data_IF_955287328603
#
_entry.id   IF_955287328603
#
_cell.length_a   1.000
_cell.length_b   1.000
_cell.length_c   1.000
_cell.angle_alpha   90.00
_cell.angle_beta   90.00
_cell.angle_gamma   90.00
#
_symmetry.space_group_name_H-M   'P 1'
#
loop_
_entity.id
_entity.type
_entity.pdbx_description
1 polymer ?
#
# COMPACT_ATOMS: atom_id res chain seq x y z
N UNK A 1 16.63 -10.74 -0.31
CA UNK A 1 15.60 -9.39 0.07
C UNK A 1 16.05 -8.74 1.10
N UNK A 2 15.98 -7.41 1.17
CA UNK A 2 16.57 -6.46 1.51
C UNK A 2 15.59 -6.76 2.84
N UNK A 3 16.16 -6.89 3.84
CA UNK A 3 15.26 -7.27 5.48
C UNK A 3 15.40 -5.85 5.88
N UNK A 4 16.16 -4.90 5.69
CA UNK A 4 15.99 -3.54 6.29
C UNK A 4 16.66 -3.41 7.98
N UNK A 5 16.94 -2.42 8.42
CA UNK A 5 17.41 -2.42 9.80
C UNK A 5 16.86 -1.34 10.73
N UNK A 6 15.93 -1.86 11.20
CA UNK A 6 15.41 -0.67 12.51
C UNK A 6 16.05 -0.54 13.76
N UNK A 7 16.81 0.90 13.74
CA UNK A 7 17.36 0.97 14.64
C UNK A 7 18.10 2.42 14.40
N UNK A 8 18.52 3.52 15.09
CA UNK A 8 18.98 4.30 15.14
C UNK A 8 20.59 4.38 14.85
N UNK A 9 21.09 4.43 13.92
CA UNK A 9 22.98 4.30 13.74
C UNK A 9 23.13 3.88 12.69
N UNK A 10 23.83 4.49 11.38
CA UNK A 10 23.94 4.02 10.35
C UNK A 10 23.80 3.08 9.73
N UNK A 11 22.48 3.17 8.69
CA UNK A 11 21.72 2.49 8.18
C UNK A 11 22.52 1.60 7.19
N UNK A 12 22.73 0.44 7.57
CA UNK A 12 23.07 -1.11 6.49
C UNK A 12 22.09 -1.73 5.47
N UNK A 13 22.33 -2.15 4.72
CA UNK A 13 21.34 -2.62 3.94
C UNK A 13 21.50 -4.10 4.30
N UNK A 14 20.77 -4.96 4.85
CA UNK A 14 20.84 -6.77 5.51
C UNK A 14 20.30 -7.41 4.40
N UNK A 15 21.37 -8.73 3.80
CA UNK A 15 20.29 -9.22 2.66
C UNK A 15 20.01 -10.37 3.35
N UNK A 16 19.39 -10.72 2.85
CA UNK A 16 18.72 -12.47 3.20
C UNK A 16 18.12 -13.27 2.48
N UNK A 17 18.59 -14.72 2.70
CA UNK A 17 17.82 -15.67 1.05
C UNK A 17 16.97 -16.13 1.94
N UNK A 18 16.04 -16.32 1.18
CA UNK A 18 14.32 -17.62 1.53
C UNK A 18 14.19 -17.76 0.36
N UNK A 19 15.09 -19.43 0.11
CA UNK A 19 14.67 -20.01 -0.90
C UNK A 19 13.25 -20.20 -1.47
N UNK A 20 12.28 -21.08 -0.55
CA UNK A 20 10.71 -21.34 -0.49
C UNK A 20 10.15 -20.07 -1.68
N UNK A 21 10.13 -18.73 -1.01
CA UNK A 21 9.79 -17.45 -1.48
C UNK A 21 10.71 -16.91 -2.49
N UNK A 22 11.54 -17.24 -2.92
CA UNK A 22 12.06 -17.33 -4.45
C UNK A 22 11.75 -17.83 -5.52
N UNK A 23 10.78 -18.56 -4.93
CA UNK A 23 9.84 -19.17 -6.47
C UNK A 23 8.74 -18.28 -6.55
N UNK A 24 8.38 -16.92 -6.10
CA UNK A 24 7.79 -16.17 -6.19
C UNK A 24 7.78 -15.62 -7.63
N UNK A 25 7.37 -15.61 -8.68
CA UNK A 25 7.13 -14.80 -10.41
C UNK A 25 6.64 -13.40 -9.67
N UNK A 26 7.56 -12.62 -10.34
CA UNK A 26 6.94 -11.17 -10.13
C UNK A 26 5.60 -11.04 -11.11
N UNK A 27 4.64 -10.15 -10.40
CA UNK A 27 3.64 -9.63 -11.19
C UNK A 27 3.47 -7.77 -10.72
N UNK A 28 2.75 -6.90 -11.38
CA UNK A 28 3.25 -5.34 -11.16
C UNK A 28 2.00 -5.28 -10.17
N UNK A 29 1.02 -6.46 -9.90
CA UNK A 29 -0.33 -5.58 -8.75
C UNK A 29 -0.48 -7.66 -8.56
N UNK A 30 0.46 -7.85 -7.79
CA UNK A 30 0.37 -9.38 -7.18
C UNK A 30 -0.53 -9.33 -6.11
N UNK A 31 -0.72 -10.54 -6.06
CA UNK A 31 -1.91 -11.44 -4.96
C UNK A 31 -1.17 -11.82 -3.77
N UNK A 32 -0.13 -11.60 -3.47
CA UNK A 32 0.36 -11.90 -2.42
C UNK A 32 1.33 -10.12 -1.81
N UNK A 33 1.39 -10.09 -0.85
CA UNK A 33 2.09 -9.29 0.14
C UNK A 33 3.30 -10.06 1.07
N UNK A 34 4.70 -9.58 1.37
CA UNK A 34 5.55 -10.15 2.67
C UNK A 34 6.25 -8.86 3.76
N UNK A 35 6.17 -9.52 4.61
CA UNK A 35 6.85 -8.61 5.61
C UNK A 35 8.02 -9.30 6.23
N UNK A 36 9.25 -9.20 6.95
CA UNK A 36 10.26 -10.05 7.70
C UNK A 36 10.33 -9.39 8.82
N UNK A 37 9.88 -9.98 9.87
CA UNK A 37 10.07 -9.80 11.47
C UNK A 37 11.32 -10.09 11.82
N UNK A 38 11.46 -9.44 13.30
CA UNK A 38 12.84 -9.24 13.74
C UNK A 38 13.38 -10.45 14.25
N UNK A 39 12.89 -11.30 14.26
CA UNK A 39 13.13 -13.14 13.68
C UNK A 39 13.35 -13.54 12.57
N UNK A 40 13.56 -12.53 11.57
CA UNK A 40 14.37 -13.06 10.60
C UNK A 40 12.73 -14.12 9.80
N UNK A 41 11.67 -14.08 10.51
CA UNK A 41 10.50 -14.68 9.66
C UNK A 41 10.32 -14.24 8.69
N UNK A 42 10.10 -14.93 7.17
CA UNK A 42 9.59 -14.22 6.47
C UNK A 42 8.01 -14.38 6.47
N UNK A 43 7.23 -13.75 6.45
CA UNK A 43 5.15 -13.58 6.32
C UNK A 43 5.42 -13.34 5.11
N UNK A 44 4.44 -14.10 4.40
CA UNK A 44 3.86 -14.07 3.23
C UNK A 44 2.61 -14.07 3.18
N UNK A 45 1.47 -13.14 3.07
CA UNK A 45 0.12 -13.20 2.90
C UNK A 45 -0.53 -12.69 1.45
N UNK A 46 -1.57 -13.48 1.13
CA UNK A 46 -2.63 -13.16 0.23
C UNK A 46 -3.28 -11.75 0.64
N UNK A 47 -3.34 -10.88 -0.23
CA UNK A 47 -3.97 -9.73 0.08
C UNK A 47 -5.29 -9.61 -0.79
N UNK A 48 -5.99 -10.40 -2.01
CA UNK A 48 -6.94 -10.92 -2.30
C UNK A 48 -7.32 -12.15 -2.19
N UNK A 49 -8.88 -12.49 -2.74
CA UNK A 49 -8.81 -13.73 -2.66
C UNK A 49 -8.09 -14.72 -4.16
N UNK A 50 -7.59 -15.87 -4.06
CA UNK A 50 -6.97 -16.79 -4.42
C UNK A 50 -7.84 -17.82 -5.28
N UNK A 51 -7.59 -18.02 -6.53
CA UNK A 51 -8.47 -19.15 -7.12
C UNK A 51 -7.41 -20.22 -6.97
N UNK A 52 -8.00 -21.76 -7.28
CA UNK A 52 -7.26 -22.50 -6.85
C UNK A 52 -6.90 -23.08 -8.38
N UNK A 53 -5.15 -23.14 -8.32
CA UNK A 53 -4.23 -23.12 -9.87
C UNK A 53 -4.17 -21.78 -10.22
N UNK A 54 -4.57 -20.93 -9.41
CA UNK A 54 -3.68 -19.42 -9.84
C UNK A 54 -2.65 -19.25 -9.02
N UNK A 55 -1.40 -18.78 -9.73
CA UNK A 55 -0.30 -18.41 -9.07
C UNK A 55 0.04 -17.23 -8.41
N UNK A 56 0.93 -17.60 -6.94
CA UNK A 56 1.11 -16.77 -6.17
C UNK A 56 2.42 -16.05 -6.78
N UNK A 57 2.26 -14.75 -6.11
CA UNK A 57 2.87 -13.52 -6.90
C UNK A 57 3.26 -12.87 -6.27
N UNK A 58 4.60 -11.98 -5.89
CA UNK A 58 4.99 -10.79 -5.65
C UNK A 58 5.32 -9.59 -6.56
N UNK A 59 5.35 -8.42 -5.45
CA UNK A 59 6.11 -7.20 -6.77
C UNK A 59 7.62 -7.14 -6.79
N UNK A 60 8.42 -7.08 -7.20
CA UNK A 60 9.99 -6.93 -7.39
C UNK A 60 10.32 -5.43 -7.23
N UNK A 61 9.28 -4.43 -7.21
CA UNK A 61 9.36 -3.27 -7.76
C UNK A 61 8.44 -2.18 -6.96
N UNK A 62 8.49 -1.12 -6.72
CA UNK A 62 7.67 -0.09 -6.24
C UNK A 62 6.59 -0.54 -7.47
N UNK A 63 4.84 -0.61 -6.19
CA UNK A 63 4.42 -0.85 -7.73
C UNK A 63 3.71 0.81 -8.30
N UNK A 64 4.14 1.89 -7.26
CA UNK A 64 3.78 2.80 -7.76
C UNK A 64 4.51 3.53 -9.43
N UNK A 65 5.42 2.74 -9.93
CA UNK A 65 6.01 2.83 -10.95
C UNK A 65 5.00 2.92 -12.51
N UNK A 66 5.59 4.33 -13.30
CA UNK A 66 4.55 4.09 -14.52
C UNK A 66 5.03 2.74 -15.43
N UNK A 67 4.39 2.91 -16.15
CA UNK A 67 5.06 1.67 -17.44
C UNK A 67 6.56 1.62 -18.20
N UNK A 68 6.60 2.50 -18.59
CA UNK A 68 8.64 2.79 -18.27
C UNK A 68 9.02 2.40 -17.54
N UNK A 69 8.91 2.92 -16.32
CA UNK A 69 9.64 2.34 -14.92
C UNK A 69 9.55 1.26 -14.66
N UNK A 70 8.66 0.61 -14.95
CA UNK A 70 8.88 -0.79 -14.12
C UNK A 70 9.46 -1.50 -15.02
N UNK A 71 8.72 -1.56 -16.98
CA UNK A 71 10.09 -2.07 -17.09
C UNK A 71 10.97 -2.07 -17.22
N UNK A 72 11.72 -1.03 -17.58
CA UNK A 72 12.97 -0.37 -17.27
C UNK A 72 13.50 -1.34 -16.03
N UNK A 73 13.04 -0.91 -15.06
CA UNK A 73 13.04 -1.99 -12.92
C UNK A 73 13.85 -2.97 -13.70
N UNK A 74 12.28 -3.65 -14.04
CA UNK A 74 12.30 -5.23 -14.55
C UNK A 74 13.58 -5.63 -15.19
N UNK A 75 13.49 -5.28 -16.54
CA UNK A 75 14.83 -5.49 -17.23
C UNK A 75 15.76 -5.35 -16.64
N UNK A 76 16.43 -4.12 -16.11
CA UNK A 76 17.77 -3.73 -15.56
C UNK A 76 17.58 -4.51 -13.85
N UNK A 77 17.12 -5.03 -13.11
CA UNK A 77 17.55 -5.59 -11.85
C UNK A 77 17.16 -7.14 -11.89
N UNK A 78 16.69 -7.75 -13.11
CA UNK A 78 16.24 -9.60 -12.88
C UNK A 78 16.33 -9.70 -13.97
N UNK A 79 16.15 -9.03 -15.82
CA UNK A 79 16.98 -9.54 -16.94
C UNK A 79 15.86 -9.74 -17.66
N UNK A 80 14.66 -9.70 -17.43
CA UNK A 80 13.29 -9.79 -18.05
C UNK A 80 12.20 -8.75 -18.79
N UNK A 81 11.52 -9.10 -19.88
CA UNK A 81 10.14 -8.22 -19.79
C UNK A 81 8.98 -8.29 -19.09
N UNK A 82 8.95 -7.86 -18.41
CA UNK A 82 7.39 -8.22 -17.58
C UNK A 82 6.18 -8.70 -18.35
N UNK A 83 5.00 -9.30 -18.90
CA UNK A 83 4.45 -9.50 -19.11
C UNK A 83 2.91 -9.91 -18.85
N UNK A 84 2.79 -9.27 -17.30
CA UNK A 84 1.74 -9.62 -16.77
C UNK A 84 0.82 -8.43 -17.18
N UNK A 85 -0.65 -8.58 -17.09
CA UNK A 85 -1.81 -8.98 -17.19
C UNK A 85 -1.76 -6.99 -17.56
N UNK A 86 -1.55 -6.05 -16.51
CA UNK A 86 -1.12 -4.85 -16.47
C UNK A 86 0.25 -4.49 -17.51
N UNK A 87 1.20 -5.13 -17.75
CA UNK A 87 1.85 -4.67 -18.70
C UNK A 87 1.62 -5.19 -20.46
N UNK A 88 0.29 -5.73 -20.31
CA UNK A 88 0.28 -6.38 -21.44
C UNK A 88 -1.46 -5.10 -21.71
N UNK A 89 -1.73 -4.81 -21.20
CA UNK A 89 -2.92 -3.70 -21.71
C UNK A 89 -2.43 -2.89 -22.92
N UNK A 90 -4.04 -2.71 -23.58
CA UNK A 90 -3.51 -1.40 -24.50
C UNK A 90 -3.18 -0.68 -24.25
N UNK A 91 -2.25 0.57 -25.11
CA UNK A 91 -1.67 1.54 -25.14
C UNK A 91 -2.82 3.13 -24.28
N UNK A 92 -4.33 2.77 -24.47
CA UNK A 92 -5.06 4.00 -23.84
C UNK A 92 -5.18 3.52 -21.97
N UNK A 93 -5.05 2.66 -22.06
CA UNK A 93 -5.22 1.59 -20.54
C UNK A 93 -3.52 2.57 -19.97
N UNK A 94 -2.86 1.90 -20.40
CA UNK A 94 -1.70 1.98 -19.92
C UNK A 94 -1.45 3.80 -19.73
N UNK A 95 -2.02 4.81 -20.77
CA UNK A 95 -2.08 6.13 -20.67
C UNK A 95 -2.54 6.33 -19.14
N UNK A 96 -4.15 5.61 -19.38
CA UNK A 96 -5.06 5.65 -18.16
C UNK A 96 -4.35 5.22 -16.63
N UNK A 97 -3.26 3.96 -16.36
CA UNK A 97 -2.91 3.99 -15.31
C UNK A 97 -1.97 4.51 -14.75
N UNK A 98 -0.94 5.20 -15.86
CA UNK A 98 -0.25 5.88 -15.22
C UNK A 98 -0.35 7.48 -15.12
N UNK A 99 -1.61 7.73 -15.91
CA UNK A 99 -1.88 9.06 -15.13
C UNK A 99 -2.74 8.74 -13.98
N UNK A 100 -3.67 7.92 -13.20
CA UNK A 100 -4.16 7.29 -12.33
C UNK A 100 -3.15 7.19 -10.83
N UNK A 101 -1.86 6.88 -11.45
CA UNK A 101 -0.48 6.82 -10.52
C UNK A 101 0.10 8.06 -10.17
N UNK A 102 -0.16 9.10 -10.85
CA UNK A 102 0.23 10.71 -10.52
C UNK A 102 -1.23 11.30 -9.72
N UNK A 103 -2.19 11.11 -10.05
CA UNK A 103 -3.81 11.76 -8.91
C UNK A 103 -3.59 11.26 -8.05
N UNK A 104 -3.03 9.82 -7.27
CA UNK A 104 -2.88 9.13 -6.42
C UNK A 104 -1.73 10.26 -5.68
N UNK A 105 -0.79 10.14 -6.06
CA UNK A 105 0.23 11.17 -5.44
C UNK A 105 -0.12 12.48 -5.34
N UNK A 106 -0.83 13.16 -5.99
CA UNK A 106 -1.29 14.49 -6.05
C UNK A 106 -2.69 14.30 -4.57
N UNK A 107 -3.56 13.26 -4.75
CA UNK A 107 -4.24 13.23 -3.83
C UNK A 107 -3.82 12.77 -1.88
N UNK A 108 -2.63 11.86 -2.36
CA UNK A 108 -2.02 11.56 -0.97
C UNK A 108 -1.44 13.10 -0.46
N UNK A 109 -0.60 14.15 -1.47
CA UNK A 109 0.01 14.93 -0.72
C UNK A 109 -1.41 16.16 -0.06
N UNK A 110 -2.10 16.18 -0.49
CA UNK A 110 -3.28 17.06 -0.41
C UNK A 110 -3.91 16.38 0.83
N UNK A 111 -4.32 15.01 0.97
CA UNK A 111 -4.73 14.24 2.40
C UNK A 111 -4.26 14.51 3.50
N UNK A 112 -2.66 14.53 3.35
CA UNK A 112 -1.47 14.09 4.21
C UNK A 112 -0.88 15.63 4.75
N UNK A 113 -1.46 16.69 4.25
CA UNK A 113 -1.80 17.82 4.46
C UNK A 113 -3.11 17.96 5.78
N UNK A 114 -2.48 17.76 6.86
CA UNK A 114 -3.62 18.09 7.71
C UNK A 114 -3.89 19.49 7.67
N UNK A 115 -3.49 20.97 7.71
CA UNK A 115 -3.53 21.83 7.26
C UNK A 115 -4.43 22.37 5.88
N UNK A 116 -4.50 21.35 4.88
CA UNK A 116 -4.85 22.43 3.84
C UNK A 116 -6.53 22.79 3.70
N UNK A 117 -6.99 23.78 3.12
CA UNK A 117 -8.11 23.79 2.93
C UNK A 117 -8.94 22.71 2.09
N UNK A 118 -8.09 22.43 0.82
CA UNK A 118 -8.67 22.05 -0.25
C UNK A 118 -9.43 20.17 -0.24
N UNK A 119 -8.19 19.38 0.91
CA UNK A 119 -8.85 18.52 1.40
C UNK A 119 -10.00 18.25 1.52
N UNK A 120 -10.80 17.16 1.13
CA UNK A 120 -12.71 17.34 1.11
C UNK A 120 -12.73 15.79 1.00
N UNK A 121 -14.12 15.05 1.56
CA UNK A 121 -14.36 13.91 1.30
C UNK A 121 -14.59 13.41 -0.06
N UNK A 122 -14.47 13.82 -1.10
CA UNK A 122 -14.61 13.60 -2.62
C UNK A 122 -13.32 13.09 -2.91
N UNK A 123 -12.50 13.92 -2.32
CA UNK A 123 -10.81 13.23 -2.55
C UNK A 123 -10.31 12.02 -1.78
N UNK A 124 -10.73 11.42 -0.55
CA UNK A 124 -10.92 10.44 0.50
C UNK A 124 -11.65 9.26 -0.45
N UNK A 125 -12.91 9.34 -1.24
CA UNK A 125 -13.82 8.72 -1.72
C UNK A 125 -12.35 8.35 -3.40
N UNK A 126 -12.30 9.39 -4.23
CA UNK A 126 -11.69 8.82 -5.26
C UNK A 126 -10.00 8.34 -5.04
N UNK A 127 -9.57 8.99 -3.85
CA UNK A 127 -7.80 7.95 -3.31
C UNK A 127 -8.42 6.33 -3.42
N UNK A 128 -9.25 6.02 -2.62
CA UNK A 128 -9.75 4.44 -2.99
C UNK A 128 -10.57 3.96 -4.10
N UNK A 129 -11.27 4.92 -4.56
CA UNK A 129 -11.14 4.18 -5.98
C UNK A 129 -10.14 3.95 -7.04
N UNK A 130 -8.89 5.15 -6.97
CA UNK A 130 -8.06 4.87 -7.84
C UNK A 130 -7.06 3.79 -7.27
N UNK A 131 -6.90 3.15 -6.06
CA UNK A 131 -6.12 2.32 -5.41
C UNK A 131 -6.66 1.20 -5.88
N UNK A 132 -8.46 0.97 -5.87
CA UNK A 132 -9.00 -0.49 -6.54
C UNK A 132 -8.89 -0.39 -7.76
N UNK A 133 -9.19 0.88 -8.69
CA UNK A 133 -8.60 0.55 -9.90
C UNK A 133 -7.46 0.20 -10.71
N UNK A 134 -6.27 0.71 -9.77
CA UNK A 134 -4.95 -0.17 -9.83
C UNK A 134 -4.82 -1.62 -9.00
N UNK A 135 -5.57 -1.99 -8.70
CA UNK A 135 -5.33 -3.16 -7.98
C UNK A 135 -3.82 -3.15 -7.09
N UNK A 136 -4.03 -1.81 -6.08
CA UNK A 136 -2.73 -1.39 -4.96
C UNK A 136 -3.10 -2.38 -3.73
N UNK A 137 -3.48 -3.86 -4.27
CA UNK A 137 -3.92 -4.49 -2.86
C UNK A 137 -2.83 -4.79 -1.93
N UNK A 138 -1.78 -4.30 -2.43
CA UNK A 138 -0.33 -4.65 -1.47
C UNK A 138 -0.13 -3.42 -1.23
N UNK A 139 -0.66 -2.27 -1.29
CA UNK A 139 0.03 -1.19 -0.65
C UNK A 139 -0.96 -0.63 -0.03
N UNK A 140 -2.38 -1.20 0.09
CA UNK A 140 -3.59 -0.08 0.45
C UNK A 140 -3.69 0.15 1.41
N UNK A 141 -2.96 -0.27 2.65
CA UNK A 141 -2.62 0.18 4.11
C UNK A 141 -2.86 1.88 4.44
N UNK A 142 -1.42 2.46 3.38
CA UNK A 142 -1.21 4.09 3.26
C UNK A 142 -2.72 4.92 2.90
N UNK A 143 -3.67 3.97 2.07
CA UNK A 143 -4.70 4.80 1.70
C UNK A 143 -5.96 4.62 2.59
N UNK A 144 -5.84 3.87 3.48
CA UNK A 144 -6.76 3.43 4.61
C UNK A 144 -6.71 3.96 5.91
N UNK A 145 -5.48 4.33 6.07
CA UNK A 145 -4.88 5.16 6.96
C UNK A 145 -5.09 6.76 6.63
N UNK A 146 -4.53 7.05 5.13
CA UNK A 146 -5.27 8.35 5.14
C UNK A 146 -6.85 8.69 5.14
N UNK A 147 -7.63 7.55 4.57
CA UNK A 147 -9.05 7.92 4.55
C UNK A 147 -9.44 7.88 6.42
N UNK A 148 -8.66 6.86 6.92
CA UNK A 148 -9.44 7.23 8.21
C UNK A 148 -9.25 8.54 8.86
N UNK A 149 -8.21 8.96 8.75
CA UNK A 149 -7.96 10.21 9.38
C UNK A 149 -8.74 11.25 9.10
N UNK A 150 -8.50 11.40 7.64
CA UNK A 150 -9.37 12.78 7.15
C UNK A 150 -10.80 12.75 7.17
N UNK A 151 -11.45 11.08 7.35
CA UNK A 151 -13.17 11.58 7.62
C UNK A 151 -13.17 11.84 9.19
N UNK A 152 -12.09 11.40 10.33
CA UNK A 152 -12.01 12.01 11.53
C UNK A 152 -11.97 13.48 11.46
N UNK A 153 -11.16 13.92 10.62
CA UNK A 153 -10.72 15.61 10.80
C UNK A 153 -12.28 16.08 9.90
N UNK A 154 -12.84 15.47 9.13
CA UNK A 154 -14.36 15.67 9.11
C UNK A 154 -15.21 15.56 9.98
N UNK A 155 -15.28 15.28 10.61
CA UNK A 155 -15.71 14.57 12.05
C UNK A 155 -16.77 13.65 11.56
N UNK A 156 -16.54 12.66 10.55
CA UNK A 156 -17.40 11.24 10.12
C UNK A 156 -16.90 10.02 11.20
N UNK A 157 -17.17 10.25 12.73
CA UNK A 157 -16.92 9.01 13.46
C UNK A 157 -17.31 7.70 13.17
N UNK A 158 -17.85 7.27 11.93
CA UNK A 158 -18.55 6.11 11.50
C UNK A 158 -17.44 5.77 10.26
N UNK A 159 -17.13 6.52 9.27
CA UNK A 159 -16.40 6.15 8.32
C UNK A 159 -14.75 6.24 9.00
N UNK A 160 -14.66 6.71 9.79
CA UNK A 160 -13.33 7.02 10.32
C UNK A 160 -12.67 5.59 11.32
N UNK A 161 -14.10 5.24 11.76
CA UNK A 161 -13.92 3.67 12.50
C UNK A 161 -13.56 2.59 11.42
N UNK A 162 -14.49 2.82 10.23
CA UNK A 162 -14.65 1.39 9.44
C UNK A 162 -13.36 1.41 8.45
N UNK A 163 -12.44 2.69 8.14
CA UNK A 163 -11.17 2.68 7.36
C UNK A 163 -10.19 2.57 8.49
N UNK A 164 -10.16 2.83 10.06
CA UNK A 164 -8.99 2.58 10.88
C UNK A 164 -9.15 1.14 10.57
N UNK A 165 -10.02 0.26 10.80
CA UNK A 165 -10.52 -1.37 11.72
C UNK A 165 -9.32 -1.95 10.21
N UNK A 166 -10.28 -1.18 8.86
CA UNK A 166 -9.53 -1.87 7.48
C UNK A 166 -7.99 -1.73 7.09
N UNK A 167 -7.49 -0.34 7.84
CA UNK A 167 -6.28 -0.18 7.78
C UNK A 167 -5.61 -1.00 8.98
N UNK A 168 -5.61 -1.32 9.63
CA UNK A 168 -4.95 -2.29 10.70
C UNK A 168 -5.32 -3.59 10.28
N UNK A 169 -6.05 -3.89 9.72
CA UNK A 169 -6.21 -5.11 8.55
C UNK A 169 -5.25 -5.29 7.65
N UNK A 170 -4.82 -4.40 6.72
CA UNK A 170 -4.15 -4.38 5.61
C UNK A 170 -2.68 -3.96 6.08
N UNK A 171 -2.46 -3.35 7.25
CA UNK A 171 -0.87 -3.04 7.88
C UNK A 171 -0.84 -4.31 8.19
N UNK A 172 -1.72 -5.06 9.22
CA UNK A 172 -0.94 -6.61 9.83
C UNK A 172 -0.17 -6.92 8.55
N UNK A 173 -1.02 -7.19 7.19
CA UNK A 173 -0.10 -8.00 6.14
C UNK A 173 0.89 -6.90 5.74
N UNK A 174 1.11 -6.26 5.57
CA UNK A 174 1.97 -5.29 4.95
C UNK A 174 3.22 -5.04 5.95
N UNK A 175 3.37 -4.69 6.89
CA UNK A 175 4.21 -5.03 7.98
C UNK A 175 4.03 -5.24 9.25
N UNK A 176 3.00 -6.20 9.45
CA UNK A 176 3.24 -7.28 10.68
C UNK A 176 2.48 -6.40 11.83
N UNK A 177 2.26 -7.45 12.80
CA UNK A 177 1.02 -7.20 13.66
C UNK A 177 1.60 -6.18 14.78
N UNK A 178 2.59 -5.77 15.10
CA UNK A 178 3.28 -5.42 15.96
C UNK A 178 3.88 -3.75 15.44
N UNK A 179 3.54 -3.63 13.92
CA UNK A 179 4.16 -2.32 13.61
C UNK A 179 3.22 -1.00 14.73
N UNK A 180 4.21 0.18 14.03
CA UNK A 180 3.84 1.35 15.38
C UNK A 180 2.68 1.75 14.35
N UNK A 181 2.37 1.62 13.58
CA UNK A 181 1.10 2.35 12.05
C UNK A 181 -0.25 1.29 12.79
N UNK A 182 0.03 -0.01 12.68
CA UNK A 182 -0.99 -0.52 13.26
C UNK A 182 -1.52 -0.37 14.40
N UNK A 183 -0.91 0.00 15.48
CA UNK A 183 -0.86 0.28 17.11
C UNK A 183 -1.77 1.86 17.00
N UNK A 184 -1.35 2.90 16.32
CA UNK A 184 -2.12 4.09 15.69
C UNK A 184 -3.71 3.78 15.07
N UNK A 185 -3.69 2.84 14.04
CA UNK A 185 -4.86 2.68 14.18
C UNK A 185 -5.73 1.84 14.70
N UNK A 186 -5.71 0.81 15.44
CA UNK A 186 -5.99 0.58 16.95
C UNK A 186 -6.53 0.99 17.98
N UNK A 187 -5.97 2.33 17.88
CA UNK A 187 -6.31 3.40 18.99
C UNK A 187 -7.49 4.27 18.11
N UNK A 188 -7.26 4.78 16.76
CA UNK A 188 -8.30 5.55 16.34
C UNK A 188 -9.59 4.80 16.17
N UNK A 189 -9.55 2.98 15.43
CA UNK A 189 -10.57 2.85 15.68
C UNK A 189 -11.29 2.56 16.89
N UNK A 190 -10.87 2.29 18.26
CA UNK A 190 -11.28 2.45 19.19
C UNK A 190 -11.96 3.38 19.60
N UNK A 191 -11.41 4.56 19.73
CA UNK A 191 -11.97 6.01 19.96
C UNK A 191 -11.70 7.09 19.17
N UNK A 192 -12.39 7.39 17.87
CA UNK A 192 -12.75 8.17 16.97
C UNK A 192 -12.50 9.73 17.52
N UNK A 193 -13.51 9.98 18.49
CA UNK A 193 -13.70 10.96 19.35
C UNK A 193 -13.16 11.88 20.17
N UNK A 194 -12.04 10.99 20.93
CA UNK A 194 -11.19 10.98 21.79
C UNK A 194 -9.45 10.93 20.55
N UNK A 195 -9.50 10.86 19.62
CA UNK A 195 -8.66 10.59 19.06
C UNK A 195 -8.02 12.31 18.42
N UNK A 196 -6.63 12.78 18.18
CA UNK A 196 -6.25 14.18 18.52
C UNK A 196 -6.87 15.17 16.53
N UNK A 197 -7.11 14.32 15.85
CA UNK A 197 -7.36 14.15 14.43
C UNK A 197 -9.39 14.90 14.08
N UNK A 198 -9.50 14.76 15.35
CA UNK A 198 -10.97 14.85 16.10
C UNK A 198 -11.45 16.12 15.06
N UNK A 199 -12.29 16.33 14.29
CA UNK A 199 -12.85 17.81 14.06
C UNK A 199 -12.20 18.56 13.63
N UNK A 200 -11.22 18.67 13.09
CA UNK A 200 -9.85 19.68 12.87
C UNK A 200 -10.12 20.32 11.82
N UNK A 201 -11.30 19.91 10.33
CA UNK A 201 -11.74 20.39 9.80
C UNK A 201 -12.78 21.14 9.53
N UNK A 202 -13.79 21.34 10.39
CA UNK A 202 -15.08 22.01 10.86
C UNK A 202 -14.88 22.75 11.76
#
# INVERSE_FOLDING_TARGET
>A
MDVGGEGGGEEGHHLSNFPDVSLYNHDCRPNTAFYIDDRLTHHTHAVRDIAAGEELTLTYMNPFETFAARQAHIQQSWGFKCTCQHCTMAEDKIRESDARLFEIDEIEAELGNFASAKASVGMVERLLEVYELERLDVKVHGAYVLAALNYNLFGDAKNARKYAKLAVEAGIVEFGPDADDVAAMRELARDPKGHFTWRKRV
#
